data_IF_623243415897
#
_entry.id   IF_623243415897
#
_cell.length_a   1.000
_cell.length_b   1.000
_cell.length_c   1.000
_cell.angle_alpha   90.00
_cell.angle_beta   90.00
_cell.angle_gamma   90.00
#
_symmetry.space_group_name_H-M   'P 1'
#
loop_
_entity.id
_entity.type
_entity.pdbx_description
1 polymer ?
#
# COMPACT_ATOMS: atom_id res chain seq x y z
N UNK A 1 -17.01 7.39 -30.71
CA UNK A 1 -16.99 7.64 -29.42
C UNK A 1 -16.13 8.37 -29.31
N UNK A 2 -15.89 9.80 -28.45
CA UNK A 2 -14.76 10.76 -28.27
C UNK A 2 -14.51 10.36 -26.52
N UNK A 3 -12.81 10.30 -26.90
CA UNK A 3 -12.42 10.06 -25.02
C UNK A 3 -11.62 11.33 -25.02
N UNK A 4 -11.60 12.22 -23.69
CA UNK A 4 -10.77 12.73 -23.09
C UNK A 4 -9.96 12.47 -22.20
N UNK A 5 -8.51 12.79 -22.67
CA UNK A 5 -7.63 11.80 -21.42
C UNK A 5 -6.23 12.96 -20.97
N UNK A 6 -5.55 13.03 -20.14
CA UNK A 6 -4.16 13.66 -20.12
C UNK A 6 -3.40 12.76 -20.89
N UNK A 7 -1.72 13.38 -21.58
CA UNK A 7 -0.95 12.82 -21.93
C UNK A 7 -0.39 11.42 -21.42
N UNK A 8 -0.41 11.65 -20.15
CA UNK A 8 0.32 10.44 -18.66
C UNK A 8 -0.74 9.04 -19.22
N UNK A 9 -1.72 9.24 -19.07
CA UNK A 9 -3.01 8.65 -19.80
C UNK A 9 -3.14 7.74 -20.95
N UNK A 10 -2.26 8.67 -21.67
CA UNK A 10 -2.45 8.00 -22.99
C UNK A 10 -1.58 7.44 -23.18
N UNK A 11 -0.55 6.83 -22.71
CA UNK A 11 0.47 5.91 -23.38
C UNK A 11 0.25 4.16 -23.24
N UNK A 12 0.93 3.84 -24.60
CA UNK A 12 0.01 2.28 -24.73
C UNK A 12 -0.81 2.38 -25.53
N UNK A 13 -2.06 4.02 -25.34
CA UNK A 13 -2.92 3.56 -26.13
C UNK A 13 -3.16 4.36 -27.57
N UNK A 14 -3.77 3.77 -29.04
CA UNK A 14 -3.83 4.49 -29.86
C UNK A 14 -5.55 4.59 -30.39
N UNK A 15 -5.48 5.51 -31.45
CA UNK A 15 -6.82 6.19 -31.55
C UNK A 15 -6.19 6.15 -33.31
N UNK A 16 -7.92 6.14 -34.38
CA UNK A 16 -7.73 5.96 -35.53
C UNK A 16 -7.40 8.09 -36.08
N UNK A 17 -7.77 8.57 -34.78
CA UNK A 17 -7.46 10.15 -34.92
C UNK A 17 -7.50 10.74 -33.42
N UNK A 18 -6.25 11.02 -33.87
CA UNK A 18 -6.15 12.25 -32.56
C UNK A 18 -5.92 13.62 -32.47
N UNK A 19 -6.54 14.20 -31.62
CA UNK A 19 -6.51 15.56 -31.72
C UNK A 19 -5.56 16.27 -30.43
N UNK A 20 -4.49 17.06 -30.65
CA UNK A 20 -3.75 17.68 -29.07
C UNK A 20 -3.99 18.98 -29.36
N UNK A 21 -5.21 19.11 -28.40
CA UNK A 21 -5.67 20.17 -27.86
C UNK A 21 -5.38 21.30 -27.08
N UNK A 22 -5.65 22.46 -27.06
CA UNK A 22 -4.78 23.51 -25.59
C UNK A 22 -3.51 23.53 -25.88
N UNK A 23 -3.31 24.79 -27.07
CA UNK A 23 -1.99 25.14 -27.56
C UNK A 23 -1.62 25.91 -26.36
N UNK A 24 -1.65 26.26 -25.07
CA UNK A 24 -1.66 27.15 -24.35
C UNK A 24 -1.38 26.85 -23.26
N UNK A 25 -0.43 26.87 -22.19
CA UNK A 25 -0.60 26.66 -20.30
C UNK A 25 1.33 26.28 -20.36
N UNK A 26 2.01 26.76 -21.52
CA UNK A 26 3.28 26.05 -21.67
C UNK A 26 4.10 27.07 -20.57
N UNK A 27 4.16 26.80 -19.37
CA UNK A 27 4.62 27.51 -18.00
C UNK A 27 5.94 26.99 -18.03
N UNK A 28 6.88 27.71 -17.61
CA UNK A 28 8.16 27.01 -17.38
C UNK A 28 8.45 26.98 -15.63
N UNK A 29 8.18 26.22 -14.90
CA UNK A 29 8.03 26.52 -13.65
C UNK A 29 9.52 26.18 -12.77
N UNK A 30 9.55 27.01 -11.90
CA UNK A 30 11.14 27.21 -11.18
C UNK A 30 11.43 25.94 -10.93
N UNK A 31 12.60 25.36 -10.96
CA UNK A 31 13.17 23.99 -10.78
C UNK A 31 13.75 24.79 -8.92
N UNK A 32 12.86 24.18 -7.89
CA UNK A 32 13.37 24.12 -6.47
C UNK A 32 13.18 23.06 -5.55
N UNK A 33 13.81 21.75 -6.15
CA UNK A 33 13.67 20.71 -5.86
C UNK A 33 14.35 19.70 -6.49
N UNK A 34 15.86 18.90 -5.92
CA UNK A 34 16.63 18.05 -7.01
C UNK A 34 16.26 16.74 -5.87
N UNK A 35 16.79 15.50 -6.60
CA UNK A 35 16.55 14.39 -5.74
C UNK A 35 18.27 13.91 -6.50
N UNK A 36 18.78 12.72 -5.73
CA UNK A 36 20.16 12.06 -5.89
C UNK A 36 19.66 11.32 -5.07
N UNK A 37 19.81 9.77 -6.00
CA UNK A 37 20.52 8.40 -5.04
C UNK A 37 21.63 8.17 -4.97
N UNK A 38 21.90 7.94 -3.93
CA UNK A 38 23.55 7.54 -3.37
C UNK A 38 24.04 5.74 -3.88
N UNK A 39 24.89 5.80 -3.93
CA UNK A 39 25.32 4.33 -4.56
C UNK A 39 24.89 3.12 -3.65
N UNK A 40 24.95 3.76 -1.91
CA UNK A 40 24.52 3.01 -1.11
C UNK A 40 22.51 2.68 -1.22
N UNK A 41 22.18 3.32 -1.97
CA UNK A 41 20.65 3.06 -2.15
C UNK A 41 19.98 4.16 -1.35
N UNK A 42 20.44 5.19 -0.70
CA UNK A 42 19.75 6.18 -0.09
C UNK A 42 19.36 7.50 -0.81
N UNK A 43 18.05 8.30 -1.05
CA UNK A 43 17.56 9.27 -1.78
C UNK A 43 18.53 10.48 -0.60
N UNK A 44 18.82 11.65 -1.04
CA UNK A 44 19.21 12.32 -1.07
C UNK A 44 18.74 13.84 -1.61
N UNK A 45 17.88 14.35 -0.91
CA UNK A 45 16.88 15.57 -1.51
C UNK A 45 17.44 16.72 -0.96
N UNK A 46 17.47 18.08 -1.78
CA UNK A 46 17.85 19.68 -2.11
C UNK A 46 16.52 20.90 -2.24
N UNK A 47 16.36 21.20 -1.39
CA UNK A 47 15.29 22.40 -1.72
C UNK A 47 15.90 23.51 -1.61
N UNK A 48 15.30 24.79 -2.47
CA UNK A 48 15.15 25.74 -2.68
C UNK A 48 14.27 26.47 -1.55
N UNK A 49 14.36 27.16 -0.35
CA UNK A 49 13.47 27.56 0.37
C UNK A 49 13.18 28.82 0.07
N UNK A 50 11.88 29.06 -0.62
CA UNK A 50 11.18 30.48 -0.71
C UNK A 50 10.46 31.00 0.23
N UNK A 51 9.72 32.35 0.08
CA UNK A 51 8.68 33.22 0.86
C UNK A 51 7.58 32.76 -0.15
N UNK A 52 6.26 33.11 0.37
CA UNK A 52 5.00 33.57 -0.05
C UNK A 52 4.91 33.91 -1.45
N UNK A 53 5.75 35.23 -1.95
CA UNK A 53 6.11 36.02 -2.91
C UNK A 53 6.82 35.35 -3.79
N UNK A 54 7.30 34.37 -3.66
CA UNK A 54 8.65 33.30 -4.71
C UNK A 54 9.84 34.11 -4.21
N UNK A 55 9.94 35.15 -3.49
CA UNK A 55 11.62 35.16 -2.80
C UNK A 55 12.36 34.38 -2.70
N UNK A 56 13.29 33.49 -2.91
CA UNK A 56 14.48 33.28 -2.44
C UNK A 56 15.08 33.25 -1.46
N UNK A 57 14.84 32.71 0.10
CA UNK A 57 15.58 32.60 0.98
C UNK A 57 16.96 31.93 1.32
N UNK A 58 17.05 30.62 0.97
CA UNK A 58 17.87 29.70 1.13
C UNK A 58 18.20 28.81 -0.13
N UNK A 59 19.32 28.64 -0.66
CA UNK A 59 19.29 27.63 -1.64
C UNK A 59 20.98 26.85 -0.91
N UNK A 60 21.06 25.42 -1.75
CA UNK A 60 21.69 24.44 -1.20
C UNK A 60 23.18 24.68 -1.67
N UNK A 61 24.20 24.19 -1.33
CA UNK A 61 25.58 24.49 -1.71
C UNK A 61 25.30 23.61 -3.20
N UNK A 62 26.54 24.62 -4.15
CA UNK A 62 26.30 23.54 -5.75
C UNK A 62 24.69 24.01 -6.70
N UNK A 63 24.04 24.78 -5.83
CA UNK A 63 22.52 24.72 -6.68
C UNK A 63 22.49 24.89 -8.31
N UNK A 64 23.20 25.53 -8.58
CA UNK A 64 23.90 25.70 -10.03
C UNK A 64 23.84 24.67 -10.93
N UNK A 65 24.27 23.56 -10.39
CA UNK A 65 24.90 22.48 -11.55
C UNK A 65 23.89 21.51 -10.81
N UNK A 66 22.57 21.32 -9.95
CA UNK A 66 21.94 20.78 -9.57
C UNK A 66 20.42 21.00 -10.33
N UNK A 67 20.36 22.19 -10.62
CA UNK A 67 19.08 23.19 -11.50
C UNK A 67 19.60 22.74 -12.60
N UNK A 68 20.58 22.48 -13.24
CA UNK A 68 21.07 22.24 -14.38
C UNK A 68 20.98 20.79 -15.02
N UNK A 69 21.06 19.62 -13.90
CA UNK A 69 20.67 18.49 -14.45
C UNK A 69 19.03 18.32 -13.97
N UNK A 70 18.71 18.97 -13.26
CA UNK A 70 17.08 18.57 -13.12
C UNK A 70 16.46 19.32 -14.35
N UNK A 71 17.21 20.12 -15.01
CA UNK A 71 16.71 20.63 -16.44
C UNK A 71 17.00 20.21 -17.49
N UNK A 72 17.84 19.52 -17.67
CA UNK A 72 18.06 18.44 -18.21
C UNK A 72 16.90 17.01 -18.31
N UNK A 73 16.85 16.69 -17.39
CA UNK A 73 15.74 15.83 -17.25
C UNK A 73 14.40 16.07 -17.79
N UNK A 74 14.02 17.13 -17.01
CA UNK A 74 12.36 17.88 -17.64
C UNK A 74 12.74 18.37 -18.74
N UNK A 75 13.54 18.69 -19.34
CA UNK A 75 13.92 18.76 -21.00
C UNK A 75 13.71 17.75 -21.41
N UNK A 76 14.33 16.77 -21.07
CA UNK A 76 14.07 15.02 -21.40
C UNK A 76 12.29 14.54 -21.69
N UNK A 77 11.91 14.85 -20.29
CA UNK A 77 11.09 14.53 -20.19
C UNK A 77 9.28 15.28 -21.16
N UNK A 78 9.53 16.49 -21.34
CA UNK A 78 9.25 16.83 -21.86
C UNK A 78 9.06 16.29 -23.78
N UNK A 79 9.81 16.10 -23.78
CA UNK A 79 10.60 15.34 -25.20
C UNK A 79 9.90 14.12 -25.30
N UNK A 80 10.01 13.71 -24.38
CA UNK A 80 9.11 12.18 -24.35
C UNK A 80 7.56 12.38 -24.07
N UNK A 81 7.02 13.03 -23.61
CA UNK A 81 5.44 13.67 -23.32
C UNK A 81 5.51 13.71 -24.64
N UNK A 82 6.33 14.47 -25.78
CA UNK A 82 5.80 14.96 -27.38
C UNK A 82 5.47 13.94 -27.74
N UNK A 83 6.96 13.05 -27.34
CA UNK A 83 6.99 11.81 -28.56
C UNK A 83 5.56 10.82 -28.53
N UNK A 84 4.98 11.03 -26.92
CA UNK A 84 3.91 9.95 -26.81
C UNK A 84 2.56 10.59 -27.34
N UNK A 85 3.15 12.23 -27.62
CA UNK A 85 1.52 12.91 -28.03
C UNK A 85 1.86 12.53 -29.46
N UNK A 86 2.42 12.53 -30.22
CA UNK A 86 2.66 12.55 -31.53
C UNK A 86 2.12 10.97 -32.59
N UNK A 87 2.68 10.07 -31.41
CA UNK A 87 2.84 8.98 -31.97
C UNK A 87 1.64 8.15 -31.57
N UNK A 88 0.45 8.53 -31.14
CA UNK A 88 -1.09 7.94 -30.89
C UNK A 88 -1.74 8.22 -31.50
N UNK A 89 -1.33 8.96 -32.68
CA UNK A 89 -2.19 8.52 -34.04
C UNK A 89 -2.35 7.73 -34.84
N UNK A 90 -3.18 6.54 -35.43
CA UNK A 90 -2.75 5.52 -36.50
C UNK A 90 -2.99 6.13 -37.75
N UNK A 91 -3.75 7.36 -38.17
CA UNK A 91 -4.11 7.66 -39.49
C UNK A 91 -4.04 8.84 -39.35
N UNK A 92 -4.49 10.35 -38.36
CA UNK A 92 -4.54 11.29 -38.63
C UNK A 92 -4.45 12.27 -37.11
N UNK A 93 -3.54 12.80 -37.05
CA UNK A 93 -2.95 13.62 -35.93
C UNK A 93 -3.37 15.31 -36.33
N UNK A 94 -4.37 15.54 -35.54
CA UNK A 94 -4.66 17.54 -35.77
C UNK A 94 -4.09 18.04 -34.67
N UNK A 95 -3.47 18.80 -34.81
CA UNK A 95 -2.72 19.71 -33.81
C UNK A 95 -2.75 21.11 -33.61
N UNK A 96 -3.57 21.39 -32.58
CA UNK A 96 -4.05 22.80 -32.27
C UNK A 96 -2.62 23.78 -32.17
N UNK A 97 -2.94 25.25 -32.54
CA UNK A 97 -1.51 25.93 -32.75
C UNK A 97 -2.23 27.13 -32.25
N UNK A 98 -1.00 27.74 -31.64
CA UNK A 98 -0.95 29.43 -30.92
C UNK A 98 0.27 30.19 -31.83
N UNK A 99 -0.23 30.31 -33.21
CA UNK A 99 0.89 31.14 -34.38
C UNK A 99 1.18 32.31 -33.72
N UNK A 100 0.82 32.89 -33.47
CA UNK A 100 1.01 34.54 -32.51
C UNK A 100 2.02 34.54 -31.70
N UNK A 101 2.36 33.07 -30.72
CA UNK A 101 2.73 33.18 -29.29
C UNK A 101 2.80 31.35 -29.37
N UNK A 102 3.98 30.99 -30.20
CA UNK A 102 4.11 29.61 -30.16
C UNK A 102 5.02 29.10 -29.22
N UNK A 103 5.73 29.98 -28.29
CA UNK A 103 6.33 29.56 -26.77
C UNK A 103 5.21 29.45 -26.16
N UNK A 104 3.76 29.53 -25.53
CA UNK A 104 2.98 29.54 -25.08
C UNK A 104 2.63 27.84 -25.55
N UNK A 105 2.70 27.55 -26.65
CA UNK A 105 1.85 26.07 -26.62
C UNK A 105 3.23 25.24 -26.45
N UNK A 106 2.20 24.10 -25.68
CA UNK A 106 3.08 23.08 -25.51
C UNK A 106 3.33 22.25 -26.52
N UNK A 107 2.69 22.65 -28.02
CA UNK A 107 3.14 21.88 -29.00
C UNK A 107 4.12 22.95 -29.94
N UNK A 108 4.67 23.72 -29.38
CA UNK A 108 5.49 24.57 -30.20
C UNK A 108 6.54 24.13 -31.16
N UNK A 109 7.22 22.70 -30.39
CA UNK A 109 8.00 22.20 -30.89
C UNK A 109 8.18 21.95 -32.49
N UNK A 110 6.49 20.98 -32.87
CA UNK A 110 5.68 21.11 -33.76
C UNK A 110 5.67 22.51 -35.12
N UNK A 111 5.67 23.46 -34.08
CA UNK A 111 4.82 24.98 -35.56
C UNK A 111 6.22 24.60 -36.62
N UNK A 112 7.36 24.64 -36.73
CA UNK A 112 8.22 24.69 -38.20
C UNK A 112 7.79 23.41 -38.92
N UNK A 113 7.92 22.49 -38.56
CA UNK A 113 7.50 21.52 -39.28
C UNK A 113 5.48 21.22 -39.99
N UNK A 114 5.06 21.68 -38.70
CA UNK A 114 3.73 21.91 -39.24
C UNK A 114 3.37 22.87 -40.29
N UNK A 115 4.08 23.69 -40.45
CA UNK A 115 4.12 24.99 -41.23
C UNK A 115 4.72 24.41 -42.71
N UNK A 116 5.76 23.56 -42.76
CA UNK A 116 6.20 22.66 -44.37
C UNK A 116 5.18 21.91 -44.73
N UNK A 117 4.19 20.96 -43.66
CA UNK A 117 4.02 20.13 -44.16
C UNK A 117 2.93 19.50 -43.31
N UNK A 118 2.09 20.29 -42.38
CA UNK A 118 0.82 20.35 -42.12
C UNK A 118 -0.19 20.69 -43.13
N UNK A 119 -1.38 20.66 -42.87
CA UNK A 119 -2.89 21.00 -43.62
C UNK A 119 -3.55 21.96 -42.88
N UNK A 120 -3.59 23.35 -42.99
CA UNK A 120 -4.47 24.08 -42.04
C UNK A 120 -5.88 24.06 -42.76
N UNK A 121 -6.75 23.45 -41.48
CA UNK A 121 -7.94 23.35 -40.82
C UNK A 121 -8.24 24.63 -40.26
N UNK A 122 -8.97 25.13 -40.88
CA UNK A 122 -9.98 26.78 -40.79
C UNK A 122 -11.43 25.86 -39.80
N UNK A 123 -11.65 25.96 -38.42
CA UNK A 123 -12.63 25.53 -37.97
C UNK A 123 -13.49 26.90 -37.76
N UNK A 124 -14.76 27.17 -38.71
CA UNK A 124 -15.44 28.27 -38.15
C UNK A 124 -16.07 27.97 -36.73
N UNK A 125 -16.03 29.12 -35.67
CA UNK A 125 -16.37 28.97 -34.68
C UNK A 125 -17.59 28.71 -34.31
N UNK A 126 -18.05 27.97 -33.78
CA UNK A 126 -19.23 27.29 -33.80
C UNK A 126 -19.80 28.04 -32.09
N UNK A 127 -20.99 29.32 -32.62
CA UNK A 127 -21.27 29.71 -31.22
C UNK A 127 -21.89 28.23 -30.14
N UNK A 128 -21.46 28.45 -28.89
CA UNK A 128 -21.19 27.27 -27.98
C UNK A 128 -22.77 27.38 -27.38
N UNK A 129 -23.75 26.20 -27.32
CA UNK A 129 -24.80 26.31 -26.47
C UNK A 129 -24.55 26.82 -25.19
N UNK A 130 -25.59 28.51 -25.35
CA UNK A 130 -25.45 28.09 -23.90
C UNK A 130 -25.63 27.69 -22.37
N UNK A 131 -24.11 27.67 -22.08
CA UNK A 131 -24.24 26.71 -20.97
C UNK A 131 -25.62 27.25 -19.79
N UNK A 132 -26.41 26.05 -19.50
CA UNK A 132 -27.20 26.22 -18.63
C UNK A 132 -26.84 26.69 -16.90
N UNK A 133 -26.15 27.38 -16.54
CA UNK A 133 -26.01 28.09 -15.41
C UNK A 133 -26.61 27.62 -14.45
N UNK A 134 -26.36 25.78 -13.87
CA UNK A 134 -26.65 26.21 -12.26
C UNK A 134 -27.08 27.48 -11.26
N UNK A 135 -28.41 27.56 -11.46
CA UNK A 135 -29.20 28.27 -10.52
C UNK A 135 -28.80 28.62 -8.86
N UNK A 136 -28.23 27.16 -8.73
CA UNK A 136 -28.07 27.33 -7.24
C UNK A 136 -26.70 27.98 -6.67
N UNK A 137 -26.80 28.86 -5.43
CA UNK A 137 -25.54 29.62 -4.96
C UNK A 137 -25.12 28.80 -4.44
N UNK A 138 -23.46 29.55 -3.51
CA UNK A 138 -23.04 28.73 -3.18
C UNK A 138 -23.02 28.20 -1.69
N UNK A 139 -24.03 29.32 -1.33
CA UNK A 139 -24.88 28.49 -0.22
C UNK A 139 -25.96 27.58 -0.23
N UNK A 140 -26.67 27.07 -1.46
CA UNK A 140 -27.89 26.18 -1.25
C UNK A 140 -26.89 24.87 -1.70
N UNK A 141 -25.34 24.93 -2.77
CA UNK A 141 -25.29 23.97 -2.64
C UNK A 141 -23.95 23.66 -1.10
N UNK A 142 -23.58 24.41 -0.43
CA UNK A 142 -23.38 23.87 0.58
C UNK A 142 -24.14 23.31 1.80
N UNK A 143 -25.67 24.12 1.90
CA UNK A 143 -26.36 23.08 2.24
C UNK A 143 -26.69 22.11 2.18
N UNK A 144 -27.04 21.79 0.86
CA UNK A 144 -27.25 20.40 0.06
C UNK A 144 -26.20 19.24 0.29
N UNK A 145 -24.82 19.93 0.74
CA UNK A 145 -23.87 18.90 0.60
C UNK A 145 -23.86 18.65 2.26
N UNK A 146 -24.09 19.46 3.24
CA UNK A 146 -24.48 19.47 4.86
C UNK A 146 -25.95 18.06 5.02
N UNK A 147 -27.02 18.71 4.33
CA UNK A 147 -28.13 17.11 4.22
C UNK A 147 -27.51 16.17 3.56
N UNK A 148 -26.89 16.00 2.78
CA UNK A 148 -26.98 14.88 2.37
C UNK A 148 -25.99 14.02 2.75
N UNK A 149 -24.75 14.56 3.54
CA UNK A 149 -23.62 14.29 4.33
C UNK A 149 -24.42 13.80 5.90
N UNK A 150 -25.18 14.65 6.74
CA UNK A 150 -25.78 13.96 7.28
C UNK A 150 -26.90 12.99 6.99
N UNK A 151 -27.55 13.27 6.13
CA UNK A 151 -28.86 11.78 5.95
C UNK A 151 -27.96 10.74 5.69
N UNK A 152 -26.67 10.90 4.85
CA UNK A 152 -25.73 9.35 4.52
C UNK A 152 -25.33 9.03 5.90
N UNK A 153 -24.58 10.00 6.72
CA UNK A 153 -23.79 9.45 8.54
C UNK A 153 -24.96 8.68 9.04
N UNK A 154 -26.36 9.76 9.53
CA UNK A 154 -27.28 8.76 10.03
C UNK A 154 -28.02 7.66 9.48
N UNK A 155 -27.23 7.50 8.11
CA UNK A 155 -27.38 5.74 7.40
C UNK A 155 -26.69 4.98 7.85
N UNK A 156 -25.35 5.57 8.11
CA UNK A 156 -23.88 4.79 8.15
C UNK A 156 -24.44 3.73 9.32
N UNK A 157 -24.95 4.07 10.40
CA UNK A 157 -25.01 2.71 11.07
C UNK A 157 -24.38 1.43 10.64
N UNK A 158 -23.22 0.40 10.97
CA UNK A 158 -23.22 -0.39 10.91
C UNK A 158 -24.66 -1.87 11.08
N UNK A 159 -25.00 -2.76 10.09
CA UNK A 159 -25.97 -3.63 10.63
C UNK A 159 -25.38 -4.76 12.04
N UNK A 160 -23.84 -5.21 11.63
CA UNK A 160 -22.83 -5.51 11.91
C UNK A 160 -21.50 -5.16 12.90
N UNK A 161 -20.90 -5.15 13.09
CA UNK A 161 -19.41 -4.62 13.75
C UNK A 161 -18.66 -6.04 13.69
N UNK A 162 -17.11 -5.88 12.88
CA UNK A 162 -16.55 -7.40 13.16
C UNK A 162 -14.87 -6.03 14.52
N UNK A 163 -14.36 -7.00 15.00
CA UNK A 163 -13.47 -6.61 16.28
C UNK A 163 -12.43 -7.67 15.57
N UNK A 164 -11.27 -7.20 15.33
CA UNK A 164 -9.98 -8.24 15.72
C UNK A 164 -9.33 -8.43 17.30
N UNK A 165 -9.09 -9.97 16.95
CA UNK A 165 -8.34 -10.40 18.90
C UNK A 165 -7.32 -9.33 18.69
N UNK A 166 -6.35 -9.05 17.23
CA UNK A 166 -5.22 -8.18 17.37
C UNK A 166 -5.63 -6.98 17.86
N UNK A 167 -6.71 -6.19 17.94
CA UNK A 167 -7.71 -5.01 17.89
C UNK A 167 -7.57 -4.79 19.45
N UNK A 168 -8.23 -5.65 19.19
CA UNK A 168 -8.78 -6.01 21.23
C UNK A 168 -7.58 -5.63 21.98
N UNK A 169 -6.63 -6.37 21.44
CA UNK A 169 -5.64 -6.75 22.31
C UNK A 169 -4.55 -4.99 22.08
N UNK A 170 -4.66 -4.13 21.00
CA UNK A 170 -3.98 -3.31 20.56
C UNK A 170 -4.75 -2.03 21.75
N UNK A 171 -5.91 -2.20 22.10
CA UNK A 171 -6.27 -1.21 23.36
C UNK A 171 -6.95 0.28 21.98
N UNK A 172 -7.44 -0.54 20.63
CA UNK A 172 -7.77 0.21 19.31
C UNK A 172 -9.40 0.76 19.61
N UNK A 173 -10.12 0.48 20.68
CA UNK A 173 -11.25 0.07 21.18
C UNK A 173 -11.69 0.25 22.95
N UNK A 174 -10.98 1.34 23.98
CA UNK A 174 -11.51 1.47 24.78
C UNK A 174 -12.46 1.21 25.97
N UNK A 175 -13.59 1.18 24.96
CA UNK A 175 -14.81 0.81 25.86
C UNK A 175 -15.49 -0.13 25.95
N UNK A 176 -14.75 -1.13 24.57
CA UNK A 176 -15.28 -2.95 24.24
C UNK A 176 -14.10 -3.81 24.82
N UNK A 177 -12.72 -3.60 24.45
CA UNK A 177 -11.91 -4.15 25.15
C UNK A 177 -12.33 -4.33 26.95
N UNK A 178 -12.81 -3.41 27.91
CA UNK A 178 -13.49 -4.00 28.85
C UNK A 178 -14.69 -4.76 28.95
N UNK A 179 -15.45 -4.80 27.73
CA UNK A 179 -16.64 -5.93 27.53
C UNK A 179 -15.74 -7.12 27.29
N UNK A 180 -14.94 -7.31 26.91
CA UNK A 180 -14.12 -8.33 26.59
C UNK A 180 -13.21 -9.25 27.62
N UNK A 181 -13.02 -8.34 28.74
CA UNK A 181 -11.68 -8.66 29.77
C UNK A 181 -10.87 -8.90 28.79
N UNK A 182 -10.34 -8.00 28.00
CA UNK A 182 -8.80 -7.77 27.32
C UNK A 182 -8.24 -6.94 28.13
N UNK A 183 -6.99 -6.95 28.25
CA UNK A 183 -6.07 -5.64 28.77
C UNK A 183 -5.21 -5.27 27.61
N UNK A 184 -5.42 -3.78 27.59
CA UNK A 184 -4.98 -2.77 26.06
C UNK A 184 -3.18 -3.07 26.05
N UNK A 185 -2.66 -3.25 24.87
CA UNK A 185 -1.28 -3.33 24.49
C UNK A 185 -1.07 -1.89 24.44
N UNK A 186 0.13 -1.42 24.41
CA UNK A 186 1.36 -0.61 23.70
C UNK A 186 1.26 -0.49 22.29
N UNK A 187 1.38 0.10 20.96
CA UNK A 187 1.67 -0.32 19.98
C UNK A 187 3.18 -0.12 19.77
N UNK A 188 3.51 -1.26 18.79
CA UNK A 188 4.82 -1.34 18.72
C UNK A 188 5.73 -0.26 18.34
N UNK A 189 7.04 -0.05 18.94
CA UNK A 189 8.18 0.63 18.64
C UNK A 189 8.55 0.21 17.63
N UNK A 190 8.94 0.70 16.48
CA UNK A 190 8.89 0.27 15.51
C UNK A 190 10.69 -0.50 15.06
N UNK A 191 10.47 -2.10 15.55
CA UNK A 191 11.76 -3.02 15.41
C UNK A 191 11.65 -2.99 13.79
N UNK A 192 12.79 -3.57 13.28
CA UNK A 192 13.65 -3.49 11.33
C UNK A 192 12.82 -3.83 10.68
N UNK A 193 11.74 -4.94 11.10
CA UNK A 193 10.90 -5.76 9.74
C UNK A 193 9.44 -5.14 9.51
N UNK A 194 8.78 -4.48 10.83
CA UNK A 194 7.98 -3.67 10.59
C UNK A 194 6.66 -5.23 10.83
N UNK A 195 5.11 -5.34 10.48
CA UNK A 195 4.34 -5.95 10.35
C UNK A 195 4.05 -6.69 8.77
N UNK A 196 4.69 -6.34 7.78
CA UNK A 196 4.81 -6.54 7.00
C UNK A 196 5.80 -7.98 6.78
N UNK A 197 7.07 -7.85 7.64
CA UNK A 197 7.73 -8.65 7.92
C UNK A 197 7.07 -10.10 8.26
N UNK A 198 6.36 -9.67 9.60
CA UNK A 198 5.28 -10.83 10.15
C UNK A 198 4.76 -11.51 8.92
N UNK A 199 4.01 -10.61 8.49
CA UNK A 199 2.99 -11.71 7.41
C UNK A 199 4.11 -12.30 6.20
N UNK A 200 5.26 -12.02 5.94
CA UNK A 200 5.78 -12.83 4.92
C UNK A 200 6.30 -14.28 5.64
N UNK A 201 6.73 -14.13 6.88
CA UNK A 201 6.97 -15.12 7.88
C UNK A 201 5.82 -16.03 8.18
N UNK A 202 4.42 -15.76 8.16
CA UNK A 202 3.76 -16.16 8.43
C UNK A 202 2.97 -16.83 7.18
N UNK A 203 3.03 -16.16 6.02
CA UNK A 203 2.39 -16.83 4.73
C UNK A 203 3.70 -17.98 4.16
N UNK A 204 4.54 -17.97 4.37
CA UNK A 204 6.14 -19.39 4.17
C UNK A 204 5.68 -19.94 5.02
N UNK A 205 5.26 -20.08 6.53
CA UNK A 205 4.79 -21.01 7.32
C UNK A 205 3.17 -21.45 6.88
N UNK A 206 2.72 -20.69 6.27
CA UNK A 206 1.43 -21.51 6.28
C UNK A 206 1.72 -21.98 4.80
N UNK A 207 2.22 -21.96 4.00
CA UNK A 207 2.82 -22.85 2.76
C UNK A 207 3.66 -24.10 3.03
N UNK A 208 4.57 -24.24 4.23
CA UNK A 208 5.15 -25.45 4.54
C UNK A 208 4.18 -25.86 5.19
N UNK A 209 3.34 -25.30 6.22
CA UNK A 209 2.29 -26.18 6.86
C UNK A 209 1.18 -26.95 6.26
N UNK A 210 1.30 -26.01 4.68
CA UNK A 210 0.25 -27.14 3.59
C UNK A 210 1.36 -28.52 2.50
N UNK A 211 2.63 -28.29 3.04
CA UNK A 211 3.41 -29.09 2.34
C UNK A 211 4.34 -28.78 1.54
N UNK A 212 4.50 -27.23 1.62
CA UNK A 212 5.17 -26.99 0.64
C UNK A 212 6.64 -27.12 1.21
N UNK A 213 8.03 -27.48 0.50
CA UNK A 213 9.46 -27.34 0.61
C UNK A 213 10.19 -27.07 -0.18
N UNK A 214 12.04 -26.69 0.61
CA UNK A 214 12.89 -26.25 -0.20
C UNK A 214 12.58 -25.06 -1.01
N UNK A 215 12.73 -25.13 -2.85
CA UNK A 215 12.47 -24.24 -3.57
C UNK A 215 10.86 -23.40 -4.12
N UNK A 216 9.77 -24.05 -3.60
CA UNK A 216 8.56 -23.87 -3.43
C UNK A 216 8.69 -22.79 -2.34
N UNK A 217 8.88 -22.60 -1.17
CA UNK A 217 8.98 -21.72 0.25
C UNK A 217 9.54 -21.02 -0.67
N UNK A 218 10.58 -20.91 -1.02
CA UNK A 218 11.85 -19.36 -1.57
C UNK A 218 10.91 -18.78 -2.30
N UNK A 219 10.17 -19.50 -3.45
CA UNK A 219 9.50 -18.93 -4.60
C UNK A 219 7.81 -18.15 -3.78
N UNK A 220 7.68 -18.54 -2.79
CA UNK A 220 6.23 -18.53 -1.69
C UNK A 220 7.33 -16.66 -1.22
N UNK A 221 8.03 -16.93 -0.28
CA UNK A 221 8.93 -16.08 0.32
C UNK A 221 9.07 -14.48 -0.70
N UNK A 222 9.33 -15.35 -1.71
CA UNK A 222 10.24 -14.48 -2.37
C UNK A 222 8.86 -13.38 -3.39
N UNK A 223 7.76 -13.78 -3.62
CA UNK A 223 6.54 -13.56 -4.52
C UNK A 223 5.89 -12.57 -3.03
N UNK A 224 6.02 -12.87 -1.45
CA UNK A 224 5.18 -12.31 -0.51
C UNK A 224 6.07 -11.03 -0.32
N UNK A 225 7.55 -11.24 -0.52
CA UNK A 225 8.30 -10.10 -0.36
C UNK A 225 8.29 -9.00 -1.29
N UNK A 226 7.79 -9.18 -2.80
CA UNK A 226 7.59 -8.23 -3.87
C UNK A 226 6.01 -8.04 -3.42
N UNK A 227 5.47 -8.53 -3.06
CA UNK A 227 3.75 -7.86 -2.76
C UNK A 227 3.91 -6.76 -1.50
N UNK A 228 4.49 -7.30 -0.90
CA UNK A 228 4.95 -6.39 0.28
C UNK A 228 6.10 -5.22 -0.09
N UNK A 229 5.84 -4.62 -1.15
CA UNK A 229 6.77 -3.95 -1.89
C UNK A 229 8.23 -3.46 -0.73
N UNK A 230 8.76 -5.14 -0.39
CA UNK A 230 10.31 -5.06 0.21
C UNK A 230 11.28 -4.55 -0.73
N UNK A 231 12.60 -4.08 0.54
CA UNK A 231 13.98 -3.99 -0.55
C UNK A 231 14.21 -4.61 -1.61
N UNK A 232 14.29 -4.22 -2.72
CA UNK A 232 15.26 -5.45 -3.53
C UNK A 232 16.39 -4.79 -4.38
N UNK A 233 17.15 -5.51 -4.68
CA UNK A 233 18.83 -5.60 -5.65
C UNK A 233 18.67 -6.50 -6.28
N UNK A 234 18.93 -5.89 -7.63
CA UNK A 234 19.13 -6.67 -8.82
C UNK A 234 18.29 -7.41 -9.39
N UNK A 235 16.75 -6.91 -8.99
CA UNK A 235 15.60 -7.89 -9.23
C UNK A 235 15.07 -8.88 -8.50
N UNK A 236 15.92 -8.84 -7.02
CA UNK A 236 15.92 -9.87 -6.01
C UNK A 236 15.50 -9.25 -4.57
N UNK A 237 14.42 -9.64 -3.91
CA UNK A 237 14.21 -8.99 -2.49
C UNK A 237 15.91 -9.31 -1.55
N UNK A 238 16.19 -8.26 -1.19
CA UNK A 238 17.21 -8.11 0.13
C UNK A 238 17.25 -9.20 0.78
N UNK A 239 16.20 -9.51 1.51
CA UNK A 239 15.63 -9.89 2.90
C UNK A 239 15.39 -11.58 2.46
N UNK A 240 15.25 -12.13 1.14
CA UNK A 240 14.55 -13.22 1.00
C UNK A 240 15.41 -14.59 2.12
N UNK A 241 17.11 -14.36 2.25
CA UNK A 241 17.56 -14.99 2.68
C UNK A 241 17.19 -15.28 4.00
N UNK A 242 16.84 -13.90 4.93
CA UNK A 242 16.96 -14.34 6.24
C UNK A 242 15.47 -14.72 6.48
N UNK A 243 14.22 -14.29 5.65
CA UNK A 243 13.43 -15.03 5.15
C UNK A 243 12.73 -16.05 5.71
N UNK A 244 13.66 -16.98 4.34
CA UNK A 244 14.02 -18.53 4.77
C UNK A 244 14.95 -19.17 5.86
N UNK A 245 15.89 -18.35 6.68
CA UNK A 245 16.44 -18.43 8.09
C UNK A 245 15.73 -18.85 8.95
N UNK A 246 14.63 -17.86 8.86
CA UNK A 246 13.72 -17.43 9.94
C UNK A 246 12.51 -18.62 9.99
N UNK A 247 12.23 -18.82 8.45
CA UNK A 247 11.39 -20.49 8.39
C UNK A 247 12.23 -21.56 8.81
N UNK A 248 13.12 -21.16 8.53
CA UNK A 248 14.32 -23.00 8.81
C UNK A 248 14.20 -23.15 11.00
N UNK A 249 14.51 -21.64 11.60
CA UNK A 249 14.88 -22.11 12.50
C UNK A 249 13.30 -22.54 13.22
N UNK A 250 11.63 -21.84 12.65
CA UNK A 250 10.52 -22.41 12.92
C UNK A 250 10.71 -24.05 13.00
N UNK A 251 10.88 -24.15 11.44
CA UNK A 251 11.05 -25.79 11.11
C UNK A 251 11.87 -26.83 12.26
N UNK A 252 12.72 -26.29 12.36
CA UNK A 252 14.10 -26.79 13.06
C UNK A 252 13.17 -27.29 15.05
N UNK A 253 12.42 -26.63 15.19
CA UNK A 253 11.75 -26.23 16.72
C UNK A 253 10.83 -27.61 17.19
N UNK A 254 10.67 -28.03 17.92
CA UNK A 254 10.00 -29.14 18.90
C UNK A 254 8.43 -29.29 18.32
N UNK A 255 7.83 -28.02 18.79
CA UNK A 255 6.56 -27.27 18.01
C UNK A 255 6.23 -27.91 16.64
N UNK A 256 7.30 -27.35 15.89
CA UNK A 256 6.66 -27.59 14.54
C UNK A 256 7.11 -29.29 13.88
N UNK A 257 8.23 -30.19 14.85
CA UNK A 257 8.39 -31.71 14.45
C UNK A 257 6.84 -31.98 15.08
N UNK A 258 6.46 -31.61 16.06
CA UNK A 258 5.17 -32.61 16.27
C UNK A 258 4.44 -32.52 15.79
N UNK A 259 3.80 -30.75 15.14
CA UNK A 259 3.10 -30.18 14.06
C UNK A 259 2.90 -31.05 12.41
N UNK A 260 4.58 -31.93 12.57
CA UNK A 260 4.42 -32.54 11.34
C UNK A 260 4.35 -33.93 11.54
N UNK A 261 4.55 -34.23 12.76
CA UNK A 261 3.58 -35.23 13.10
C UNK A 261 2.40 -36.39 13.46
N UNK A 262 1.32 -34.79 13.50
CA UNK A 262 0.31 -34.68 14.26
C UNK A 262 -0.69 -35.19 13.08
N UNK A 263 -1.47 -36.38 13.73
CA UNK A 263 -2.94 -36.41 12.41
C UNK A 263 -3.54 -35.60 11.77
N UNK A 264 -4.17 -34.25 12.16
CA UNK A 264 -4.68 -33.32 11.97
C UNK A 264 -3.50 -32.27 11.91
N UNK A 265 -2.95 -31.32 10.72
CA UNK A 265 -2.28 -30.00 10.86
C UNK A 265 -3.23 -28.77 10.13
N UNK A 266 -3.58 -27.63 10.80
CA UNK A 266 -4.43 -26.36 9.79
C UNK A 266 -3.32 -25.02 10.54
N UNK A 267 -3.25 -24.50 9.33
CA UNK A 267 -2.48 -23.08 9.29
C UNK A 267 -3.45 -22.28 8.99
N UNK A 268 -3.22 -20.89 9.38
CA UNK A 268 -3.94 -19.36 9.35
C UNK A 268 -5.77 -19.91 9.05
N UNK A 269 -5.85 -20.26 10.38
CA UNK A 269 -7.42 -20.78 10.17
C UNK A 269 -8.15 -19.34 10.88
N UNK A 270 -9.35 -19.01 10.26
CA UNK A 270 -10.01 -17.74 10.22
C UNK A 270 -11.12 -18.41 11.19
N UNK A 271 -11.39 -17.37 12.05
CA UNK A 271 -12.66 -17.58 13.17
C UNK A 271 -13.38 -16.61 13.14
N UNK A 272 -14.58 -16.71 13.40
CA UNK A 272 -15.38 -15.80 13.88
C UNK A 272 -16.33 -16.13 14.89
N UNK A 273 -16.56 -15.31 16.26
CA UNK A 273 -17.51 -16.06 17.60
C UNK A 273 -18.36 -14.51 17.29
N UNK A 274 -19.78 -14.76 17.62
CA UNK A 274 -20.55 -14.08 18.09
C UNK A 274 -20.30 -13.53 19.47
N UNK A 275 -20.07 -11.86 19.91
CA UNK A 275 -20.23 -11.60 21.57
C UNK A 275 -21.35 -10.90 21.63
N UNK A 276 -21.71 -10.32 21.14
CA UNK A 276 -23.30 -9.54 21.18
C UNK A 276 -24.21 -9.71 19.98
N UNK A 277 -25.42 -9.12 19.76
CA UNK A 277 -26.61 -9.33 19.02
C UNK A 277 -25.61 -8.88 17.52
N UNK A 278 -24.66 -7.96 16.91
CA UNK A 278 -24.75 -6.95 16.16
C UNK A 278 -22.78 -7.36 16.11
N UNK A 279 -22.50 -8.08 16.99
CA UNK A 279 -20.63 -7.99 17.42
C UNK A 279 -20.25 -9.27 17.02
N UNK A 280 -19.31 -9.04 16.36
CA UNK A 280 -18.72 -10.33 15.92
C UNK A 280 -16.83 -10.13 16.60
N UNK A 281 -16.60 -11.17 17.39
CA UNK A 281 -15.11 -11.62 17.40
C UNK A 281 -14.39 -12.24 15.96
N UNK A 282 -13.71 -11.43 15.85
CA UNK A 282 -12.07 -12.35 14.38
C UNK A 282 -11.13 -12.19 14.69
N UNK A 283 -10.41 -13.71 14.22
CA UNK A 283 -8.96 -13.32 14.62
C UNK A 283 -8.59 -14.81 13.62
N UNK A 284 -7.16 -15.11 13.81
CA UNK A 284 -6.57 -16.37 12.70
C UNK A 284 -5.82 -16.82 13.80
N UNK A 285 -5.89 -17.97 13.43
CA UNK A 285 -5.13 -19.34 14.10
C UNK A 285 -3.72 -19.64 13.53
N UNK A 286 -2.34 -18.87 13.69
CA UNK A 286 -1.47 -19.38 12.73
C UNK A 286 -0.72 -20.62 12.65
N UNK A 287 -1.47 -21.18 13.61
CA UNK A 287 -0.95 -23.08 13.75
C UNK A 287 -2.37 -23.83 14.74
N UNK A 288 -3.11 -24.79 14.08
CA UNK A 288 -3.67 -25.38 15.58
C UNK A 288 -3.24 -26.75 14.83
N UNK A 289 -2.75 -28.04 15.86
CA UNK A 289 -2.51 -29.49 15.23
C UNK A 289 -3.16 -30.16 16.77
N UNK A 290 -3.73 -31.14 15.61
CA UNK A 290 -4.21 -32.34 17.09
C UNK A 290 -3.26 -33.49 17.12
N UNK A 291 -2.87 -33.20 18.00
CA UNK A 291 -2.31 -35.05 18.90
C UNK A 291 -3.64 -35.69 19.60
N UNK A 292 -3.09 -36.71 20.27
CA UNK A 292 -4.09 -37.73 20.36
C UNK A 292 -4.94 -37.57 21.89
N UNK A 293 -4.78 -36.83 22.75
CA UNK A 293 -5.21 -36.17 23.86
C UNK A 293 -5.60 -34.54 23.89
N UNK A 294 -5.49 -34.28 22.41
CA UNK A 294 -6.25 -32.87 22.34
C UNK A 294 -5.77 -31.86 21.49
N UNK A 295 -5.98 -30.97 20.89
CA UNK A 295 -5.55 -29.25 19.99
C UNK A 295 -4.18 -29.11 20.79
N UNK A 296 -3.23 -28.66 19.97
CA UNK A 296 -2.66 -28.01 20.61
C UNK A 296 -2.73 -26.41 19.39
N UNK A 297 -3.44 -25.67 19.91
CA UNK A 297 -2.86 -23.97 19.63
C UNK A 297 -1.45 -23.28 19.43
N UNK A 298 -1.32 -22.85 18.37
CA UNK A 298 0.19 -22.17 18.21
C UNK A 298 0.40 -20.33 17.42
N UNK A 299 0.95 -19.51 17.84
CA UNK A 299 0.63 -17.88 17.28
C UNK A 299 2.17 -18.24 17.33
N UNK A 300 2.58 -17.37 16.23
CA UNK A 300 3.99 -17.48 15.68
C UNK A 300 3.86 -15.53 15.79
N UNK A 301 4.93 -15.33 16.76
CA UNK A 301 5.68 -13.63 16.99
C UNK A 301 6.85 -13.49 16.44
N UNK A 302 7.34 -12.72 15.75
CA UNK A 302 8.53 -12.13 15.12
C UNK A 302 9.34 -10.91 16.06
N UNK A 303 9.09 -10.70 17.24
CA UNK A 303 9.77 -9.92 18.25
C UNK A 303 10.78 -10.23 19.01
N UNK A 304 11.73 -9.45 19.04
CA UNK A 304 13.44 -9.83 19.52
C UNK A 304 13.27 -9.82 21.04
N UNK A 305 12.19 -8.98 21.66
CA UNK A 305 11.77 -9.01 23.20
C UNK A 305 13.25 -8.42 23.44
N UNK A 306 14.27 -7.26 23.18
CA UNK A 306 14.96 -6.31 23.27
C UNK A 306 14.63 -5.03 24.14
N UNK A 307 13.15 -4.81 24.15
CA UNK A 307 12.43 -3.87 24.31
C UNK A 307 12.17 -4.07 25.71
N UNK A 308 11.70 -2.67 26.48
CA UNK A 308 11.13 -2.30 27.87
C UNK A 308 9.80 -2.89 27.87
N UNK A 309 8.85 -2.79 26.54
CA UNK A 309 7.55 -3.07 26.12
C UNK A 309 7.32 -4.55 26.05
N UNK A 310 8.37 -5.13 25.94
CA UNK A 310 8.17 -6.86 25.67
C UNK A 310 7.12 -7.18 26.97
N UNK A 311 7.54 -7.56 28.19
CA UNK A 311 7.08 -7.84 28.83
C UNK A 311 5.53 -7.71 28.66
N UNK A 312 4.77 -6.55 28.63
CA UNK A 312 3.22 -5.95 28.33
C UNK A 312 2.73 -7.03 27.12
N UNK A 313 3.77 -6.89 26.19
CA UNK A 313 3.40 -7.68 24.82
C UNK A 313 3.15 -9.07 25.06
N UNK A 314 4.61 -9.30 25.67
CA UNK A 314 4.15 -11.29 26.30
C UNK A 314 2.87 -11.53 26.52
N UNK A 315 2.44 -10.63 28.02
CA UNK A 315 1.34 -10.56 28.45
C UNK A 315 0.15 -10.58 27.67
N UNK A 316 -0.36 -9.96 26.69
CA UNK A 316 -1.33 -9.39 25.85
C UNK A 316 -1.20 -10.89 24.71
N UNK A 317 -0.55 -10.89 24.13
CA UNK A 317 0.07 -12.45 23.50
C UNK A 317 -0.50 -13.71 23.86
N UNK A 318 -0.23 -13.73 25.59
CA UNK A 318 -0.42 -14.71 26.45
C UNK A 318 -2.43 -15.30 26.39
N UNK A 319 -3.50 -13.46 26.54
CA UNK A 319 -4.65 -13.63 26.56
C UNK A 319 -4.99 -13.77 24.99
N UNK A 320 -4.42 -13.53 24.37
CA UNK A 320 -4.54 -13.66 22.87
C UNK A 320 -5.15 -15.31 22.31
N UNK A 321 -4.00 -15.87 22.94
CA UNK A 321 -4.11 -17.29 22.62
C UNK A 321 -4.95 -17.97 23.80
N UNK A 322 -5.84 -17.19 24.98
CA UNK A 322 -6.99 -18.10 25.40
C UNK A 322 -7.94 -17.41 24.96
N UNK A 323 -8.05 -16.55 24.40
CA UNK A 323 -9.68 -16.10 23.21
C UNK A 323 -9.53 -17.03 22.17
N UNK A 324 -8.11 -17.40 21.31
CA UNK A 324 -8.09 -18.79 20.29
C UNK A 324 -8.61 -19.43 20.73
N UNK A 325 -8.20 -20.45 22.18
CA UNK A 325 -8.39 -21.59 22.96
C UNK A 325 -10.10 -21.21 23.44
N UNK A 326 -10.86 -20.49 23.67
CA UNK A 326 -11.93 -20.60 24.14
C UNK A 326 -12.96 -19.98 22.78
N UNK A 327 -12.35 -19.73 22.10
CA UNK A 327 -13.43 -19.35 20.76
C UNK A 327 -12.90 -20.47 19.69
N UNK A 328 -11.73 -21.89 20.03
CA UNK A 328 -11.50 -23.49 18.85
C UNK A 328 -12.54 -23.65 19.66
N UNK A 329 -12.94 -24.13 21.05
CA UNK A 329 -13.53 -24.94 21.87
C UNK A 329 -15.13 -25.02 21.94
N UNK A 330 -15.60 -23.38 21.74
CA UNK A 330 -16.71 -22.74 21.42
C UNK A 330 -17.07 -23.06 19.91
N UNK A 331 -16.55 -23.36 19.00
CA UNK A 331 -16.75 -23.02 17.43
C UNK A 331 -17.08 -24.90 17.28
N UNK A 332 -15.85 -25.52 17.87
CA UNK A 332 -15.57 -26.75 17.33
C UNK A 332 -16.04 -27.86 18.48
N UNK A 333 -16.28 -27.33 19.39
CA UNK A 333 -16.53 -28.87 20.85
C UNK A 333 -15.61 -29.74 20.68
N UNK A 334 -14.26 -29.16 20.45
CA UNK A 334 -13.04 -29.83 20.94
C UNK A 334 -11.96 -29.27 22.04
N UNK A 335 -11.79 -29.71 22.84
CA UNK A 335 -10.34 -29.00 23.94
C UNK A 335 -9.15 -29.00 23.15
N UNK A 336 -8.69 -27.87 23.57
CA UNK A 336 -6.93 -27.39 23.34
C UNK A 336 -6.69 -27.67 24.54
N UNK A 337 -5.98 -28.56 24.56
CA UNK A 337 -4.90 -29.23 25.55
C UNK A 337 -3.86 -28.17 25.90
N UNK A 338 -3.09 -27.48 24.75
CA UNK A 338 -2.04 -26.71 25.00
C UNK A 338 -2.21 -25.25 24.44
N UNK A 339 -1.19 -24.73 24.71
CA UNK A 339 -0.84 -23.22 23.70
C UNK A 339 0.70 -22.67 23.98
N UNK A 340 1.09 -22.38 22.59
CA UNK A 340 2.10 -22.50 22.49
C UNK A 340 2.28 -20.97 21.76
N UNK A 341 3.22 -19.96 22.60
CA UNK A 341 3.89 -18.58 21.45
C UNK A 341 5.07 -19.36 21.05
N UNK A 342 5.20 -19.17 19.43
CA UNK A 342 6.43 -19.64 19.45
C UNK A 342 7.38 -17.99 18.55
N UNK A 343 8.42 -17.69 19.42
CA UNK A 343 9.46 -16.74 18.77
C UNK A 343 10.17 -17.13 17.18
N UNK A 344 9.40 -16.54 16.24
CA UNK A 344 10.33 -16.99 15.32
C UNK A 344 11.82 -16.72 14.87
N UNK A 345 12.16 -15.21 15.73
CA UNK A 345 13.20 -15.15 15.41
C UNK A 345 14.66 -16.35 15.97
N UNK A 346 14.35 -17.10 17.20
CA UNK A 346 15.32 -18.17 18.04
C UNK A 346 14.72 -19.15 17.71
N UNK A 347 13.48 -19.46 17.45
CA UNK A 347 12.73 -20.71 17.35
C UNK A 347 12.04 -21.05 19.22
N UNK A 348 12.63 -20.11 19.46
CA UNK A 348 12.11 -20.00 21.71
C UNK A 348 10.48 -20.27 21.41
N UNK A 349 10.19 -21.73 22.18
CA UNK A 349 8.70 -22.04 22.48
C UNK A 349 8.19 -21.42 23.83
N UNK A 350 7.45 -21.01 24.18
CA UNK A 350 6.81 -20.27 25.41
C UNK A 350 5.06 -21.63 25.79
N UNK A 351 5.24 -22.19 26.81
CA UNK A 351 3.81 -22.67 26.94
C UNK A 351 3.40 -21.85 27.82
N UNK A 352 1.45 -21.70 27.74
CA UNK A 352 1.20 -20.98 28.31
C UNK A 352 0.06 -22.12 29.66
#
# INVERSE_FOLDING_TARGET
MIRLTNLHKAKGLEAPVVVLAAPFGNKAYAINRHLERTPEGRARGWIVVQQKDGKTVARPSGWADKEKREREFQDAEDLRLLYVAVTRAKHELLVSRHPKNPERSHWGALEGWLEENGTCLKLDPVSPTPCERLASTAEDITAAVATTTTARSAAATPGFRFLTVTGLVKGEDEELAAAADVPPLQPRTAGPGGPDWGSAVHGVLEAAARGGTGEHLRAVGRSLLFELDRPTRSGEPTELDHLMATVQAVQDSDLWRRASSATRRLAEVPFAIRLEESTFLEGVVDLAFLEDDGWVLADYKTDRGDDPEFAARRRAYREQLRTYSSAWSSLTGESVKERVILWTRNGVEERI
#
